data_IF_558518969270
#
_entry.id   IF_558518969270
#
_cell.length_a   1.000
_cell.length_b   1.000
_cell.length_c   1.000
_cell.angle_alpha   90.00
_cell.angle_beta   90.00
_cell.angle_gamma   90.00
#
_symmetry.space_group_name_H-M   'P 1'
#
loop_
_entity.id
_entity.type
_entity.pdbx_description
1 polymer ?
#
# COMPACT_ATOMS: atom_id res chain seq x y z
N UNK A 1 -8.64 -47.77 -3.69
CA UNK A 1 -8.96 -48.08 -5.12
C UNK A 1 -8.70 -46.39 -5.57
N UNK A 2 -7.69 -46.42 -6.07
CA UNK A 2 -7.14 -44.50 -6.64
C UNK A 2 -7.70 -44.44 -7.85
N UNK A 3 -8.26 -43.24 -8.30
CA UNK A 3 -8.27 -42.90 -9.54
C UNK A 3 -7.03 -42.37 -10.10
N UNK A 4 -7.38 -42.53 -11.78
CA UNK A 4 -6.61 -42.41 -12.24
C UNK A 4 -6.21 -40.98 -12.41
N UNK A 5 -5.13 -40.22 -12.28
CA UNK A 5 -4.16 -39.36 -12.69
C UNK A 5 -4.67 -38.34 -13.94
N UNK A 6 -5.40 -37.29 -13.59
CA UNK A 6 -6.20 -36.87 -14.96
C UNK A 6 -5.20 -36.24 -16.05
N UNK A 7 -4.74 -37.14 -16.91
CA UNK A 7 -4.00 -36.88 -17.97
C UNK A 7 -4.04 -35.74 -19.35
N UNK A 8 -5.03 -35.48 -18.60
CA UNK A 8 -5.26 -33.42 -19.79
C UNK A 8 -6.16 -32.42 -19.09
N UNK A 9 -6.07 -31.68 -19.68
CA UNK A 9 -6.27 -30.11 -18.81
C UNK A 9 -8.14 -30.92 -18.84
N UNK A 10 -8.45 -30.69 -17.30
CA UNK A 10 -9.72 -30.35 -16.84
C UNK A 10 -10.74 -29.99 -17.51
N UNK A 11 -10.69 -29.18 -18.49
CA UNK A 11 -11.38 -28.60 -18.91
C UNK A 11 -11.90 -28.56 -20.14
N UNK A 12 -11.33 -29.58 -20.75
CA UNK A 12 -11.01 -30.13 -22.58
C UNK A 12 -11.65 -31.30 -22.03
N UNK A 13 -11.38 -32.09 -20.96
CA UNK A 13 -11.78 -33.73 -21.49
C UNK A 13 -12.04 -34.07 -20.05
N UNK A 14 -13.14 -34.51 -19.81
CA UNK A 14 -14.00 -35.16 -18.43
C UNK A 14 -13.27 -36.80 -18.09
N UNK A 15 -12.53 -36.57 -16.55
CA UNK A 15 -11.76 -37.89 -16.53
C UNK A 15 -12.55 -38.91 -15.72
N UNK A 16 -14.13 -38.22 -15.55
CA UNK A 16 -14.75 -39.10 -14.86
C UNK A 16 -16.16 -39.96 -15.64
N UNK A 17 -15.78 -39.63 -16.94
CA UNK A 17 -17.24 -40.65 -17.77
C UNK A 17 -16.95 -41.64 -17.98
N UNK A 18 -15.85 -42.30 -17.94
CA UNK A 18 -16.10 -43.75 -17.91
C UNK A 18 -16.19 -44.58 -17.04
N UNK A 19 -16.00 -43.85 -15.69
CA UNK A 19 -16.04 -44.48 -14.53
C UNK A 19 -17.24 -45.68 -14.24
N UNK A 20 -17.09 -46.97 -14.29
CA UNK A 20 -17.84 -48.51 -14.15
C UNK A 20 -18.56 -47.91 -12.25
N UNK A 21 -18.21 -47.08 -11.49
CA UNK A 21 -19.07 -47.40 -10.15
C UNK A 21 -19.97 -45.75 -10.21
N UNK A 22 -19.85 -44.77 -10.88
CA UNK A 22 -20.68 -43.46 -11.26
C UNK A 22 -21.57 -43.34 -12.06
N UNK A 23 -22.78 -43.11 -11.75
CA UNK A 23 -23.93 -42.55 -12.61
C UNK A 23 -23.70 -41.39 -13.48
N UNK A 24 -23.90 -41.56 -14.81
CA UNK A 24 -23.32 -40.78 -15.61
C UNK A 24 -23.24 -38.72 -15.12
N UNK A 25 -24.75 -38.60 -14.60
CA UNK A 25 -24.89 -37.49 -14.10
C UNK A 25 -24.08 -37.02 -12.73
N UNK A 26 -23.23 -38.00 -11.41
CA UNK A 26 -22.18 -37.97 -10.65
C UNK A 26 -20.83 -37.58 -11.38
N UNK A 27 -20.51 -38.29 -12.83
CA UNK A 27 -19.26 -37.95 -13.43
C UNK A 27 -19.26 -36.25 -13.80
N UNK A 28 -20.84 -36.02 -14.50
CA UNK A 28 -20.57 -34.78 -14.65
C UNK A 28 -20.52 -33.44 -13.70
N UNK A 29 -21.41 -33.66 -12.71
CA UNK A 29 -21.29 -32.92 -11.44
C UNK A 29 -19.93 -33.33 -10.70
N UNK A 30 -19.26 -34.27 -10.77
CA UNK A 30 -17.69 -33.75 -10.14
C UNK A 30 -17.01 -33.59 -11.27
N UNK A 31 -16.87 -33.50 -12.51
CA UNK A 31 -15.86 -32.67 -13.57
C UNK A 31 -16.55 -31.20 -12.98
N UNK A 32 -17.93 -30.45 -13.00
CA UNK A 32 -17.93 -29.56 -12.80
C UNK A 32 -17.20 -28.91 -11.39
N UNK A 33 -17.69 -29.76 -10.57
CA UNK A 33 -16.70 -28.86 -9.29
C UNK A 33 -15.25 -29.09 -9.37
N UNK A 34 -14.43 -30.07 -10.30
CA UNK A 34 -13.12 -29.98 -10.51
C UNK A 34 -12.72 -28.68 -11.21
N UNK A 35 -13.79 -28.28 -12.15
CA UNK A 35 -13.07 -26.88 -12.87
C UNK A 35 -13.58 -25.88 -11.97
N UNK A 36 -14.57 -25.71 -11.29
CA UNK A 36 -15.19 -24.50 -10.27
C UNK A 36 -13.97 -24.73 -9.04
N UNK A 37 -13.15 -26.10 -8.86
CA UNK A 37 -12.31 -25.48 -7.44
C UNK A 37 -10.76 -24.83 -8.40
N UNK A 38 -10.66 -24.85 -9.35
CA UNK A 38 -9.54 -24.86 -10.17
C UNK A 38 -9.66 -23.06 -10.82
N UNK A 39 -10.82 -22.83 -11.03
CA UNK A 39 -11.51 -21.85 -10.79
C UNK A 39 -11.15 -20.79 -9.93
N UNK A 40 -11.88 -21.46 -8.37
CA UNK A 40 -11.49 -20.31 -7.14
C UNK A 40 -9.93 -20.53 -6.87
N UNK A 41 -8.68 -21.30 -7.15
CA UNK A 41 -7.65 -21.42 -7.16
C UNK A 41 -6.87 -20.48 -7.97
N UNK A 42 -7.50 -20.22 -8.82
CA UNK A 42 -6.97 -19.26 -9.98
C UNK A 42 -7.52 -18.04 -9.34
N UNK A 43 -8.22 -17.60 -8.89
CA UNK A 43 -9.18 -16.39 -8.39
C UNK A 43 -8.35 -16.05 -7.14
N UNK A 44 -7.61 -17.03 -6.36
CA UNK A 44 -7.07 -16.96 -5.08
C UNK A 44 -5.76 -16.53 -5.32
N UNK A 45 -4.91 -17.11 -6.65
CA UNK A 45 -4.10 -16.90 -6.72
C UNK A 45 -3.36 -15.26 -7.52
N UNK A 46 -4.91 -14.54 -8.26
CA UNK A 46 -4.52 -13.66 -8.90
C UNK A 46 -4.71 -12.96 -7.96
N UNK A 47 -6.13 -12.79 -7.11
CA UNK A 47 -5.50 -11.93 -5.81
C UNK A 47 -4.68 -11.61 -5.47
N UNK A 48 -4.37 -12.57 -4.49
CA UNK A 48 -2.80 -12.61 -3.98
C UNK A 48 -1.74 -12.32 -5.01
N UNK A 49 -1.54 -12.09 -5.91
CA UNK A 49 -0.70 -11.11 -6.91
C UNK A 49 -1.49 -9.90 -7.08
N UNK A 50 -2.18 -9.50 -7.33
CA UNK A 50 -2.94 -8.19 -6.99
C UNK A 50 -2.50 -7.97 -5.79
N UNK A 51 -2.67 -8.30 -4.31
CA UNK A 51 -2.24 -7.77 -3.41
C UNK A 51 -0.76 -7.45 -3.07
N UNK A 52 0.17 -8.17 -4.09
CA UNK A 52 1.25 -8.12 -3.62
C UNK A 52 2.24 -7.20 -4.17
N UNK A 53 1.74 -6.63 -5.99
CA UNK A 53 2.05 -5.62 -6.87
C UNK A 53 1.83 -4.39 -6.64
N UNK A 54 0.30 -3.97 -6.37
CA UNK A 54 0.40 -2.54 -6.07
C UNK A 54 1.29 -2.27 -4.93
N UNK A 55 1.37 -2.71 -3.84
CA UNK A 55 2.02 -2.34 -2.81
C UNK A 55 3.04 -2.25 -2.88
N UNK A 56 4.35 -2.55 -3.65
CA UNK A 56 5.60 -2.24 -4.24
C UNK A 56 5.40 -0.97 -4.66
N UNK A 57 4.54 -0.67 -5.91
CA UNK A 57 4.53 0.65 -6.68
C UNK A 57 3.84 1.61 -5.85
N UNK A 58 2.70 1.40 -4.91
CA UNK A 58 2.58 2.76 -3.96
C UNK A 58 3.57 3.14 -2.72
N UNK A 59 4.40 2.11 -2.45
CA UNK A 59 5.16 2.21 -1.38
C UNK A 59 6.42 3.16 -2.14
N UNK A 60 7.00 2.44 -3.30
CA UNK A 60 8.16 3.11 -4.06
C UNK A 60 7.88 4.70 -4.08
N UNK A 61 6.23 4.74 -5.03
CA UNK A 61 5.60 6.31 -5.09
C UNK A 61 5.34 7.06 -3.57
N UNK A 62 5.31 6.84 -2.68
CA UNK A 62 4.99 7.33 -1.03
C UNK A 62 6.41 7.97 -0.64
N UNK A 63 7.67 6.51 -0.67
CA UNK A 63 9.10 7.18 -0.73
C UNK A 63 9.82 8.18 -1.43
N UNK A 64 9.20 8.55 -2.38
CA UNK A 64 9.71 10.09 -3.57
C UNK A 64 9.61 11.04 -3.19
N UNK A 65 7.59 10.92 -2.59
CA UNK A 65 7.04 12.00 -2.26
C UNK A 65 7.46 12.27 -1.18
N UNK A 66 7.62 11.40 0.16
CA UNK A 66 8.63 11.74 1.29
C UNK A 66 9.44 12.67 0.95
N UNK A 67 10.52 12.51 0.29
CA UNK A 67 11.88 12.92 -0.11
C UNK A 67 11.60 14.12 -0.36
N UNK A 68 10.34 14.22 -1.55
CA UNK A 68 10.61 15.62 -2.08
C UNK A 68 9.92 16.12 -1.14
N UNK A 69 8.76 16.05 -0.30
CA UNK A 69 8.17 16.61 1.06
C UNK A 69 9.39 17.57 1.67
N UNK A 70 9.78 17.00 2.25
CA UNK A 70 10.95 16.57 3.22
C UNK A 70 11.44 17.91 2.92
N UNK A 71 12.38 17.73 1.65
CA UNK A 71 13.05 18.68 1.38
C UNK A 71 12.42 20.03 1.31
N UNK A 72 11.38 19.92 0.99
CA UNK A 72 10.31 21.73 0.56
C UNK A 72 10.40 21.92 2.24
N UNK A 73 9.82 20.92 2.94
CA UNK A 73 9.61 21.09 4.89
C UNK A 73 11.10 22.08 5.27
N UNK A 74 12.02 21.21 4.89
CA UNK A 74 13.79 22.05 5.55
C UNK A 74 13.81 22.75 4.88
N UNK A 75 13.76 23.31 3.57
CA UNK A 75 14.10 24.08 3.10
C UNK A 75 12.90 25.92 3.39
N UNK A 76 11.98 25.44 3.65
CA UNK A 76 10.58 26.28 4.26
C UNK A 76 11.44 26.74 5.96
N UNK A 77 11.39 25.59 6.46
CA UNK A 77 11.94 25.87 8.00
C UNK A 77 13.16 26.67 7.75
N UNK A 78 13.94 26.79 6.89
CA UNK A 78 15.27 27.61 7.11
C UNK A 78 14.74 28.73 6.71
N UNK A 79 13.86 28.77 5.84
CA UNK A 79 13.70 30.51 5.02
C UNK A 79 12.90 31.38 6.46
N UNK A 80 12.14 30.41 6.84
CA UNK A 80 11.66 31.18 8.13
C UNK A 80 11.96 31.41 9.13
N UNK A 81 13.17 30.29 9.57
CA UNK A 81 14.38 30.95 10.80
C UNK A 81 15.01 32.15 10.27
N UNK A 82 15.26 31.81 9.18
CA UNK A 82 16.42 33.22 8.81
C UNK A 82 15.48 34.86 8.56
N UNK A 83 14.41 34.65 8.35
CA UNK A 83 13.45 35.96 8.23
C UNK A 83 13.23 36.39 9.82
N UNK A 84 13.07 35.24 10.92
CA UNK A 84 12.67 35.25 12.29
C UNK A 84 14.08 35.96 12.69
N UNK A 85 15.14 35.41 12.73
CA UNK A 85 16.54 35.66 12.53
C UNK A 85 17.25 36.65 12.39
N UNK A 86 16.85 37.27 10.97
CA UNK A 86 16.89 38.59 10.63
C UNK A 86 16.08 39.66 11.37
N UNK A 87 15.12 39.69 11.56
CA UNK A 87 14.36 40.56 12.97
C UNK A 87 15.17 41.21 13.49
N UNK A 88 15.25 42.57 13.50
CA UNK A 88 15.89 43.57 14.24
C UNK A 88 15.70 42.92 15.71
N UNK A 89 16.82 43.13 17.18
CA UNK A 89 16.20 42.91 18.23
C UNK A 89 15.31 44.19 18.72
N UNK A 90 15.02 44.94 17.86
CA UNK A 90 14.39 46.10 18.37
C UNK A 90 12.69 46.33 18.39
N UNK A 91 12.23 45.45 19.65
CA UNK A 91 11.06 45.81 20.34
C UNK A 91 10.91 45.74 21.76
N UNK A 92 11.75 45.16 22.25
CA UNK A 92 11.47 44.56 24.10
C UNK A 92 13.18 45.19 24.60
N UNK A 93 14.04 45.93 24.43
CA UNK A 93 14.77 46.18 25.45
C UNK A 93 15.77 47.83 25.55
N UNK A 94 14.58 48.48 24.73
CA UNK A 94 14.87 49.97 24.54
C UNK A 94 13.89 50.50 25.36
N UNK A 95 13.02 49.89 26.43
CA UNK A 95 12.12 50.84 27.17
C UNK A 95 12.41 50.94 28.54
N UNK A 96 13.97 50.73 28.47
CA UNK A 96 14.29 51.24 30.43
C UNK A 96 15.59 52.60 30.38
N UNK A 97 15.33 53.63 29.56
CA UNK A 97 16.39 54.29 29.54
C UNK A 97 15.68 55.76 29.65
N UNK A 98 14.62 55.97 29.82
CA UNK A 98 13.71 57.39 29.39
C UNK A 98 12.92 57.59 31.01
N UNK A 99 13.26 57.31 32.03
CA UNK A 99 12.14 57.65 32.88
C UNK A 99 12.69 57.89 34.39
N UNK A 100 13.88 58.76 34.76
CA UNK A 100 14.91 58.75 36.17
C UNK A 100 15.29 60.19 36.38
N UNK A 101 14.67 60.98 36.15
CA UNK A 101 15.16 61.85 36.44
C UNK A 101 14.25 62.86 38.07
N UNK A 102 14.68 61.95 38.90
CA UNK A 102 14.03 63.18 40.29
C UNK A 102 15.65 62.97 41.33
N UNK A 103 15.64 63.98 40.97
CA UNK A 103 16.52 65.36 41.66
C UNK A 103 17.12 64.75 43.23
N UNK A 104 18.47 65.00 43.30
CA UNK A 104 18.71 64.97 44.79
C UNK A 104 18.96 66.45 45.53
N UNK A 105 18.43 66.55 46.25
CA UNK A 105 19.03 67.66 47.06
C UNK A 105 18.11 67.58 48.45
#
# INVERSE_FOLDING_TARGET
MSSPPPAGNIFEENPYENHLSLSPVEAEVLWEYAKLAQNVKLVALKTRKLMDEPDQMLVSRLRSLETKMGLVMVLFKASVWNVINEQPVDAMDAAETSGDTTIRR
#
